data_IF_769457298096
#
_entry.id   IF_769457298096
#
_cell.length_a   1.000
_cell.length_b   1.000
_cell.length_c   1.000
_cell.angle_alpha   90.00
_cell.angle_beta   90.00
_cell.angle_gamma   90.00
#
_symmetry.space_group_name_H-M   'P 1'
#
loop_
_entity.id
_entity.type
_entity.pdbx_description
1 polymer ?
#
# COMPACT_ATOMS: atom_id res chain seq x y z
N UNK A 1 18.11 3.71 -18.86
CA UNK A 1 18.16 4.89 -18.02
C UNK A 1 16.32 5.25 -17.93
N UNK A 2 16.09 5.63 -18.84
CA UNK A 2 14.68 5.44 -19.00
C UNK A 2 13.55 4.40 -18.47
N UNK A 3 13.91 3.78 -19.19
CA UNK A 3 12.94 2.29 -18.62
C UNK A 3 13.23 1.97 -17.23
N UNK A 4 14.02 1.66 -16.47
CA UNK A 4 14.91 2.00 -15.12
C UNK A 4 13.78 2.87 -14.16
N UNK A 5 13.75 4.27 -14.97
CA UNK A 5 13.05 5.27 -14.33
C UNK A 5 11.26 5.75 -14.25
N UNK A 6 11.29 4.53 -15.09
CA UNK A 6 9.53 4.29 -15.49
C UNK A 6 8.92 3.47 -14.19
N UNK A 7 9.68 2.37 -14.63
CA UNK A 7 9.46 1.38 -12.94
C UNK A 7 9.50 1.96 -11.75
N UNK A 8 10.94 2.72 -11.73
CA UNK A 8 10.50 3.14 -9.89
C UNK A 8 9.66 4.55 -9.90
N UNK A 9 9.36 5.11 -11.01
CA UNK A 9 8.07 6.20 -11.01
C UNK A 9 6.61 5.37 -10.60
N UNK A 10 6.41 4.00 -11.17
CA UNK A 10 5.53 3.10 -11.48
C UNK A 10 5.00 2.49 -10.21
N UNK A 11 6.14 2.12 -9.68
CA UNK A 11 6.17 1.47 -8.07
C UNK A 11 5.81 2.66 -7.25
N UNK A 12 6.52 3.78 -7.17
CA UNK A 12 5.99 4.87 -6.01
C UNK A 12 4.60 5.45 -6.33
N UNK A 13 4.22 5.36 -7.44
CA UNK A 13 2.36 5.89 -7.96
C UNK A 13 1.69 4.61 -7.53
N UNK A 14 2.20 3.55 -7.46
CA UNK A 14 1.44 2.64 -6.75
C UNK A 14 0.99 2.47 -5.46
N UNK A 15 2.84 2.85 -4.78
CA UNK A 15 2.42 2.64 -3.05
C UNK A 15 1.68 3.64 -2.93
N UNK A 16 1.61 5.55 -3.47
CA UNK A 16 0.58 6.50 -3.04
C UNK A 16 -0.57 5.95 -3.09
N UNK A 17 -1.08 4.98 -4.43
CA UNK A 17 -2.38 4.24 -4.61
C UNK A 17 -2.91 3.80 -3.08
N UNK A 18 -1.94 3.25 -2.68
CA UNK A 18 -2.09 1.74 -1.93
C UNK A 18 -1.71 2.43 -0.44
N UNK A 19 -1.40 3.40 -0.06
CA UNK A 19 -1.97 4.61 0.77
C UNK A 19 -3.06 4.99 1.18
N UNK A 20 -3.18 5.13 -0.48
CA UNK A 20 -5.12 6.11 -0.16
C UNK A 20 -5.91 5.08 -0.18
N UNK A 21 -5.53 3.78 -0.65
CA UNK A 21 -6.64 2.79 -0.02
C UNK A 21 -6.80 2.79 1.80
N UNK A 22 -5.43 2.29 1.98
CA UNK A 22 -5.27 1.92 3.57
C UNK A 22 -5.73 3.30 4.27
N UNK A 23 -5.83 4.59 4.10
CA UNK A 23 -6.41 5.64 4.56
C UNK A 23 -7.88 6.07 4.58
N UNK A 24 -8.24 5.29 3.14
CA UNK A 24 -9.72 5.76 3.16
C UNK A 24 -10.41 4.45 3.70
N UNK A 25 -9.72 3.08 3.96
CA UNK A 25 -10.20 2.14 4.82
C UNK A 25 -10.37 2.54 5.91
N UNK A 26 -9.20 3.15 6.54
CA UNK A 26 -9.09 3.50 8.01
C UNK A 26 -9.89 5.05 8.65
N UNK A 27 -10.15 6.05 8.10
CA UNK A 27 -10.74 6.88 7.90
C UNK A 27 -12.07 7.51 7.64
N UNK A 28 -12.39 7.20 6.24
CA UNK A 28 -13.44 7.54 5.36
C UNK A 28 -14.49 5.58 5.21
N UNK A 29 -14.18 4.88 5.71
CA UNK A 29 -14.85 3.59 5.63
C UNK A 29 -16.36 3.97 5.19
N UNK A 30 -17.07 4.40 6.17
CA UNK A 30 -18.61 4.66 5.99
C UNK A 30 -19.34 5.10 5.04
N UNK A 31 -18.13 6.24 3.96
CA UNK A 31 -18.70 7.02 3.10
C UNK A 31 -17.64 6.90 2.00
N UNK A 32 -17.17 5.90 2.10
CA UNK A 32 -15.87 5.07 0.92
C UNK A 32 -17.18 3.71 -0.07
N UNK A 33 -16.58 3.52 -1.11
CA UNK A 33 -17.06 2.35 -1.96
C UNK A 33 -16.80 1.40 -1.20
N UNK A 34 -16.07 1.07 -0.30
CA UNK A 34 -15.47 -0.22 0.34
C UNK A 34 -17.07 -0.45 1.28
N UNK A 35 -17.57 0.54 1.62
CA UNK A 35 -18.71 -0.24 2.89
C UNK A 35 -20.37 -0.25 1.93
N UNK A 36 -19.91 -0.55 0.66
CA UNK A 36 -20.63 -0.69 0.31
C UNK A 36 -20.75 -2.62 -1.09
N UNK A 37 -19.32 -2.56 -0.23
CA UNK A 37 -19.07 -3.79 -1.34
C UNK A 37 -19.68 -5.43 -0.07
N UNK A 38 -19.44 -6.26 -0.91
CA UNK A 38 -19.87 -7.57 -0.88
C UNK A 38 -18.60 -8.16 0.47
N UNK A 39 -18.72 -9.11 0.81
CA UNK A 39 -17.76 -8.91 1.89
C UNK A 39 -17.12 -8.48 3.27
N UNK A 40 -18.16 -7.95 3.91
CA UNK A 40 -17.57 -6.95 5.32
C UNK A 40 -16.41 -7.56 6.27
N UNK A 41 -16.47 -9.00 5.96
CA UNK A 41 -15.32 -9.66 6.63
C UNK A 41 -14.27 -9.27 6.58
N UNK A 42 -13.89 -8.78 5.28
CA UNK A 42 -13.00 -8.08 4.45
C UNK A 42 -12.49 -6.65 4.11
N UNK A 43 -13.58 -6.18 3.91
CA UNK A 43 -13.56 -4.66 4.11
C UNK A 43 -13.63 -3.83 4.71
N UNK A 44 -14.29 -3.96 6.42
CA UNK A 44 -14.68 -3.19 6.72
C UNK A 44 -13.92 -3.16 8.57
N UNK A 45 -12.69 -2.45 8.44
CA UNK A 45 -11.65 -2.73 9.61
C UNK A 45 -12.16 -2.80 11.12
N UNK A 46 -13.50 -2.53 11.30
CA UNK A 46 -14.13 -2.35 12.58
C UNK A 46 -14.29 -4.17 12.88
N UNK A 47 -14.28 -5.02 11.77
CA UNK A 47 -14.22 -6.62 12.09
C UNK A 47 -13.20 -7.52 11.46
N UNK A 48 -12.65 -7.11 10.16
CA UNK A 48 -11.79 -7.83 9.56
C UNK A 48 -10.41 -7.64 10.19
N UNK A 49 -9.82 -7.33 10.88
CA UNK A 49 -9.02 -7.41 12.24
C UNK A 49 -8.70 -8.70 12.45
N UNK A 50 -10.13 -9.50 12.79
CA UNK A 50 -9.86 -10.74 13.61
C UNK A 50 -10.14 -11.82 12.68
N UNK A 51 -9.84 -12.11 11.25
CA UNK A 51 -9.49 -12.93 10.33
C UNK A 51 -8.28 -13.54 10.68
N UNK A 52 -7.31 -12.38 11.51
CA UNK A 52 -5.68 -13.24 11.79
C UNK A 52 -5.58 -13.71 13.04
N UNK A 53 -6.81 -14.44 13.56
CA UNK A 53 -7.48 -15.00 14.68
C UNK A 53 -7.99 -16.51 14.52
N UNK A 54 -8.16 -17.72 14.86
CA UNK A 54 -8.76 -18.77 14.43
C UNK A 54 -10.19 -18.43 15.06
N UNK A 55 -10.73 -18.46 15.78
CA UNK A 55 -11.93 -18.03 16.53
C UNK A 55 -12.25 -17.19 17.62
N UNK A 56 -11.97 -15.30 16.57
CA UNK A 56 -12.11 -14.25 17.87
C UNK A 56 -12.68 -14.59 19.24
N UNK A 57 -13.90 -14.31 18.13
CA UNK A 57 -15.74 -14.44 18.86
C UNK A 57 -15.84 -15.46 19.86
N UNK A 58 -15.21 -16.97 19.78
CA UNK A 58 -14.96 -17.55 20.58
C UNK A 58 -14.05 -17.56 22.18
N UNK A 59 -13.15 -16.43 21.73
CA UNK A 59 -11.82 -16.03 22.89
C UNK A 59 -10.99 -17.27 21.67
N UNK A 60 -10.41 -17.56 20.63
CA UNK A 60 -9.63 -18.13 20.38
C UNK A 60 -8.73 -17.07 19.62
N UNK A 61 -7.84 -16.82 20.40
CA UNK A 61 -6.52 -15.80 19.92
C UNK A 61 -5.33 -16.20 19.05
N UNK A 62 -5.43 -17.52 19.14
CA UNK A 62 -4.14 -18.34 18.16
C UNK A 62 -4.52 -18.01 16.54
N UNK A 63 -3.68 -18.22 16.27
CA UNK A 63 -3.20 -17.16 14.59
C UNK A 63 -4.27 -18.53 13.94
N UNK A 64 -5.34 -17.75 13.14
CA UNK A 64 -5.92 -18.37 11.31
C UNK A 64 -4.71 -19.53 10.82
N UNK A 65 -4.14 -19.04 9.95
CA UNK A 65 -3.00 -19.79 10.02
C UNK A 65 -1.61 -19.08 10.13
N UNK A 66 -0.47 -20.05 10.07
CA UNK A 66 0.61 -19.92 9.81
C UNK A 66 1.29 -17.93 9.23
N UNK A 67 1.38 -16.89 10.88
CA UNK A 67 2.30 -16.06 10.54
C UNK A 67 1.08 -15.18 10.05
N UNK A 68 -0.21 -15.30 10.18
CA UNK A 68 -1.50 -14.51 9.77
C UNK A 68 -1.62 -13.51 11.00
N UNK A 69 -0.54 -13.13 12.26
CA UNK A 69 -0.97 -12.16 12.80
C UNK A 69 0.44 -11.33 12.46
N UNK A 70 1.63 -11.88 11.49
CA UNK A 70 2.76 -11.17 11.25
C UNK A 70 3.00 -11.05 9.69
N UNK A 71 3.91 -11.92 9.26
CA UNK A 71 4.34 -12.14 7.73
C UNK A 71 3.36 -12.21 6.53
N UNK A 72 2.37 -13.03 7.08
CA UNK A 72 0.92 -13.32 6.09
C UNK A 72 0.26 -12.43 6.46
N UNK A 73 0.29 -11.04 7.35
CA UNK A 73 -1.05 -10.40 7.45
C UNK A 73 -2.24 -9.57 6.34
N UNK A 74 -1.02 -9.50 5.61
CA UNK A 74 -1.62 -9.10 4.22
C UNK A 74 -2.49 -9.94 3.81
N UNK A 75 -2.72 -11.02 3.72
CA UNK A 75 -3.94 -12.04 4.05
C UNK A 75 -4.89 -11.92 4.81
N UNK A 76 -5.09 -11.01 5.45
CA UNK A 76 -6.20 -10.97 6.90
C UNK A 76 -7.08 -9.85 6.32
N UNK A 77 -7.01 -8.64 5.83
CA UNK A 77 -7.30 -7.94 5.57
C UNK A 77 -7.20 -6.59 4.32
N UNK A 78 -8.35 -6.33 3.61
CA UNK A 78 -7.89 -5.12 2.67
C UNK A 78 -6.68 -4.07 3.15
N UNK A 79 -6.87 -3.63 4.64
CA UNK A 79 -6.25 -2.72 5.13
C UNK A 79 -4.25 -3.30 4.99
N UNK A 80 -4.30 -4.11 5.40
CA UNK A 80 -2.89 -4.76 5.49
C UNK A 80 -2.48 -5.36 4.37
N UNK A 81 -3.72 -5.67 3.27
CA UNK A 81 -2.70 -6.20 2.26
C UNK A 81 -2.68 -4.59 1.29
N UNK A 82 -3.22 -3.73 1.57
CA UNK A 82 -2.84 -1.96 1.24
C UNK A 82 -1.21 -1.59 1.82
N UNK A 83 -1.00 -2.17 2.99
CA UNK A 83 0.39 -1.35 3.45
C UNK A 83 1.02 -2.44 3.16
N UNK A 84 1.38 -3.58 2.72
CA UNK A 84 1.82 -4.57 2.16
C UNK A 84 2.15 -3.99 0.72
N UNK A 85 1.22 -3.67 -0.03
CA UNK A 85 1.60 -3.16 -1.32
C UNK A 85 1.93 -1.93 -1.61
N UNK A 86 2.01 -1.15 -0.87
CA UNK A 86 2.50 0.74 -0.31
C UNK A 86 4.16 0.22 0.29
N UNK A 87 4.52 -0.73 1.01
CA UNK A 87 5.79 -1.45 1.13
C UNK A 87 6.79 -1.87 0.34
N UNK A 88 5.85 -3.15 -0.58
CA UNK A 88 6.35 -3.57 -1.70
C UNK A 88 6.96 -2.08 -2.35
N UNK A 89 6.10 -1.59 -2.75
CA UNK A 89 6.47 -0.53 -4.29
C UNK A 89 7.58 0.26 -3.64
N UNK A 90 8.24 0.89 -2.32
CA UNK A 90 9.18 1.82 -2.26
C UNK A 90 9.97 0.56 -1.90
N UNK A 91 10.09 -0.27 -1.29
CA UNK A 91 11.24 -1.69 -1.29
C UNK A 91 11.85 -1.43 -3.14
N UNK A 92 10.76 -2.02 -3.89
CA UNK A 92 10.91 -2.09 -5.20
C UNK A 92 11.71 -1.20 -6.08
N UNK A 93 11.26 0.52 -5.39
CA UNK A 93 11.46 1.29 -5.70
C UNK A 93 13.28 1.69 -5.83
N UNK A 94 13.30 1.29 -3.96
CA UNK A 94 14.84 1.41 -3.48
C UNK A 94 15.58 0.55 -4.38
N UNK A 95 15.38 -0.61 -4.68
CA UNK A 95 16.36 -2.08 -5.44
C UNK A 95 16.84 -1.22 -6.47
N UNK A 96 15.58 -0.38 -7.69
CA UNK A 96 15.92 0.08 -8.63
C UNK A 96 16.59 0.95 -9.08
N UNK A 97 16.44 2.21 -7.48
CA UNK A 97 17.44 3.25 -7.59
C UNK A 97 18.50 2.80 -7.12
N UNK A 98 19.02 1.79 -6.69
CA UNK A 98 20.23 1.91 -5.63
C UNK A 98 20.70 1.09 -6.82
N UNK A 99 20.45 0.34 -8.20
CA UNK A 99 20.69 -0.46 -9.56
C UNK A 99 21.02 0.39 -10.30
N UNK A 100 20.32 1.70 -10.71
CA UNK A 100 20.75 3.01 -11.50
C UNK A 100 22.19 4.13 -10.72
N UNK A 101 21.64 4.04 -9.70
CA UNK A 101 23.11 4.51 -8.65
C UNK A 101 24.50 3.90 -9.07
N UNK A 102 24.67 2.80 -8.82
CA UNK A 102 25.31 1.55 -9.16
C UNK A 102 26.03 1.70 -11.50
N UNK A 103 25.03 1.66 -11.81
CA UNK A 103 25.33 2.10 -13.12
C UNK A 103 25.69 3.17 -13.56
N UNK A 104 25.24 4.04 -13.44
CA UNK A 104 24.97 5.27 -13.56
C UNK A 104 25.99 6.98 -13.26
N UNK A 105 25.73 6.52 -11.85
CA UNK A 105 26.42 7.32 -10.38
C UNK A 105 26.21 9.17 -10.61
N UNK A 106 24.71 9.34 -10.72
CA UNK A 106 23.92 10.17 -10.85
C UNK A 106 24.72 11.61 -9.96
N UNK A 107 24.54 13.24 -10.79
CA UNK A 107 25.04 14.12 -10.07
C UNK A 107 23.79 14.04 -8.70
N UNK A 108 24.49 15.06 -7.94
CA UNK A 108 23.47 15.94 -6.83
C UNK A 108 22.35 16.41 -7.27
N UNK A 109 22.24 17.12 -8.72
CA UNK A 109 21.20 17.36 -9.61
C UNK A 109 20.17 16.93 -10.29
N UNK A 110 20.36 15.35 -10.68
CA UNK A 110 19.87 14.24 -10.54
C UNK A 110 18.93 13.38 -9.75
N UNK A 111 19.94 13.40 -8.41
CA UNK A 111 19.15 13.21 -7.22
C UNK A 111 18.36 13.80 -6.53
N UNK A 112 18.44 14.87 -7.08
CA UNK A 112 17.30 15.48 -6.57
C UNK A 112 16.33 15.83 -7.10
N UNK A 113 16.35 15.57 -8.36
CA UNK A 113 15.09 15.47 -9.48
C UNK A 113 14.43 14.45 -9.26
N UNK A 114 15.13 13.56 -9.13
CA UNK A 114 14.39 11.53 -8.80
C UNK A 114 13.64 12.19 -8.11
N UNK A 115 14.21 12.52 -6.99
CA UNK A 115 13.33 12.78 -5.43
C UNK A 115 11.92 14.04 -5.68
N UNK A 116 12.12 14.52 -6.52
CA UNK A 116 10.65 15.29 -6.58
C UNK A 116 9.80 14.50 -7.27
N UNK A 117 10.32 13.76 -8.38
CA UNK A 117 9.86 12.94 -9.38
C UNK A 117 8.85 12.12 -8.72
N UNK A 118 9.61 11.05 -7.74
CA UNK A 118 9.04 10.02 -7.09
C UNK A 118 8.04 10.69 -5.71
N UNK A 119 8.12 11.60 -5.17
CA UNK A 119 6.95 12.53 -4.28
C UNK A 119 6.03 13.05 -5.50
N UNK A 120 5.89 13.50 -6.45
CA UNK A 120 5.39 14.06 -7.15
C UNK A 120 4.50 12.47 -7.74
N UNK A 121 4.73 11.71 -7.97
CA UNK A 121 4.16 10.09 -8.77
C UNK A 121 3.40 9.58 -7.06
N UNK A 122 3.88 9.45 -5.72
CA UNK A 122 3.35 8.98 -5.06
C UNK A 122 1.74 9.96 -4.47
N UNK A 123 2.64 11.19 -4.42
CA UNK A 123 1.14 12.02 -4.27
C UNK A 123 -0.20 12.15 -5.39
N UNK A 124 0.38 12.04 -6.63
CA UNK A 124 -0.63 11.30 -7.84
C UNK A 124 -1.57 10.54 -7.26
N UNK A 125 -0.78 9.07 -6.72
CA UNK A 125 -1.10 7.71 -6.72
C UNK A 125 -2.36 8.15 -5.96
N UNK A 126 -1.78 8.61 -4.66
CA UNK A 126 -2.33 8.68 -3.69
C UNK A 126 -3.96 9.79 -3.82
N UNK A 127 -3.52 11.30 -4.08
CA UNK A 127 -4.69 11.71 -4.63
C UNK A 127 -5.57 11.48 -5.52
N UNK A 128 -5.33 10.47 -6.38
CA UNK A 128 -6.60 9.53 -7.15
C UNK A 128 -7.54 8.97 -6.51
N UNK A 129 -6.69 7.81 -5.52
CA UNK A 129 -7.78 7.17 -4.94
C UNK A 129 -8.53 7.63 -3.59
N UNK A 130 -7.59 8.59 -2.47
CA UNK A 130 -7.48 9.18 -1.42
C UNK A 130 -8.84 10.74 -1.84
N UNK A 131 -8.37 11.24 -2.96
CA UNK A 131 -9.27 12.12 -2.81
C UNK A 131 -10.43 11.70 -3.54
N UNK A 132 -10.54 11.35 -4.45
CA UNK A 132 -11.04 11.86 -6.05
C UNK A 132 -11.96 10.08 -5.74
N UNK A 133 -11.48 9.01 -5.78
CA UNK A 133 -12.18 7.80 -6.42
C UNK A 133 -12.90 7.28 -5.52
N UNK A 134 -12.37 6.61 -4.34
CA UNK A 134 -12.81 6.08 -3.39
C UNK A 134 -13.74 6.74 -2.15
N UNK A 135 -14.02 8.18 -1.87
CA UNK A 135 -14.82 8.46 -0.90
C UNK A 135 -16.06 8.82 -1.29
N UNK A 136 -17.07 9.52 -1.24
CA UNK A 136 -18.69 9.22 -1.87
C UNK A 136 -19.16 10.66 -0.70
#
# INVERSE_FOLDING_TARGET
MPKTLIFILLFIFTAGMAKGVSDTLQFHYGRSVFASLPNQEWWNPEVSWKNKYRDYDKGDTREAYLFSRSLLVWRTDAWHLAQTIETLGWVFALLLAISLGCAHRPGRAQLAGLFVMMLAAFYLGFLLLYGWLLVR
#
